data_IF_591288023253
#
_entry.id   IF_591288023253
#
_cell.length_a   1.000
_cell.length_b   1.000
_cell.length_c   1.000
_cell.angle_alpha   90.00
_cell.angle_beta   90.00
_cell.angle_gamma   90.00
#
_symmetry.space_group_name_H-M   'P 1'
#
loop_
_entity.id
_entity.type
_entity.pdbx_description
1 polymer ?
#
# COMPACT_ATOMS: atom_id res chain seq x y z
N UNK A 1 28.43 -22.27 -59.52
CA UNK A 1 28.56 -22.43 -61.45
C UNK A 1 27.22 -21.60 -61.72
N UNK A 2 27.31 -20.22 -61.52
CA UNK A 2 27.15 -19.74 -63.05
C UNK A 2 25.98 -19.13 -63.30
N UNK A 3 25.40 -17.92 -63.75
CA UNK A 3 26.14 -17.11 -64.20
C UNK A 3 26.65 -15.58 -63.80
N UNK A 4 27.20 -14.46 -64.60
CA UNK A 4 27.22 -13.31 -64.28
C UNK A 4 27.16 -12.33 -65.79
N UNK A 5 26.52 -11.14 -65.66
CA UNK A 5 26.98 -10.54 -66.51
C UNK A 5 26.09 -9.35 -67.13
N UNK A 6 25.87 -8.06 -67.05
CA UNK A 6 25.12 -6.76 -67.90
C UNK A 6 25.47 -5.80 -67.30
N UNK A 7 26.39 -4.85 -67.56
CA UNK A 7 26.36 -3.74 -67.42
C UNK A 7 25.26 -2.78 -68.35
N UNK A 8 25.41 -1.77 -68.15
CA UNK A 8 25.94 -0.23 -68.67
C UNK A 8 24.81 0.68 -68.55
N UNK A 9 25.51 1.75 -67.47
CA UNK A 9 25.15 3.35 -67.56
C UNK A 9 24.31 3.70 -68.68
N UNK A 10 23.61 5.44 -67.63
CA UNK A 10 23.94 6.62 -68.00
C UNK A 10 23.65 7.55 -67.02
N UNK A 11 24.22 8.90 -67.38
CA UNK A 11 24.95 10.19 -66.22
C UNK A 11 24.00 11.39 -65.95
N UNK A 12 23.88 11.49 -64.79
CA UNK A 12 23.62 13.23 -65.31
C UNK A 12 24.03 13.67 -63.96
N UNK A 13 25.18 14.30 -63.98
CA UNK A 13 25.97 15.22 -62.49
C UNK A 13 25.13 16.48 -62.08
N UNK A 14 24.57 17.12 -61.24
CA UNK A 14 25.09 18.02 -60.71
C UNK A 14 25.61 18.50 -59.12
N UNK A 15 26.23 19.61 -59.37
CA UNK A 15 27.03 19.92 -57.98
C UNK A 15 26.42 20.28 -56.66
N UNK A 16 27.19 20.64 -55.62
CA UNK A 16 26.97 20.93 -54.36
C UNK A 16 27.32 22.28 -54.53
N UNK A 17 26.69 22.92 -53.66
CA UNK A 17 27.88 23.09 -52.15
C UNK A 17 27.12 23.53 -50.76
N UNK A 18 28.04 23.50 -49.72
CA UNK A 18 28.36 24.11 -48.76
C UNK A 18 27.40 23.86 -47.65
N UNK A 19 27.36 23.16 -46.37
CA UNK A 19 27.78 23.59 -44.89
C UNK A 19 26.39 24.56 -44.07
N UNK A 20 25.65 23.88 -43.16
CA UNK A 20 25.60 24.74 -41.94
C UNK A 20 25.35 23.63 -40.71
N UNK A 21 26.12 23.62 -39.99
CA UNK A 21 25.69 22.62 -38.43
C UNK A 21 24.92 23.48 -37.81
N UNK A 22 23.41 22.59 -37.95
CA UNK A 22 22.99 23.18 -36.75
C UNK A 22 22.05 22.31 -35.65
N UNK A 23 22.95 21.88 -34.29
CA UNK A 23 22.63 21.36 -33.28
C UNK A 23 21.16 21.62 -32.94
N UNK A 24 20.63 20.18 -33.19
CA UNK A 24 19.03 19.95 -32.64
C UNK A 24 19.06 19.37 -31.18
N UNK A 25 19.08 20.06 -30.39
CA UNK A 25 18.84 19.82 -28.73
C UNK A 25 17.80 19.12 -28.96
N UNK A 26 17.73 17.42 -28.55
CA UNK A 26 16.57 16.57 -28.26
C UNK A 26 16.14 17.40 -26.54
N UNK A 27 15.41 18.22 -26.49
CA UNK A 27 14.25 17.70 -25.68
C UNK A 27 13.79 16.98 -24.90
N UNK A 28 14.48 16.12 -23.84
CA UNK A 28 14.25 15.31 -22.84
C UNK A 28 12.45 15.90 -22.27
N UNK A 29 11.31 15.39 -23.00
CA UNK A 29 10.29 15.46 -22.55
C UNK A 29 10.38 13.87 -21.15
N UNK A 30 10.00 14.97 -20.01
CA UNK A 30 10.10 14.13 -19.07
C UNK A 30 8.98 13.91 -18.85
N UNK A 31 8.17 12.67 -18.55
CA UNK A 31 6.62 12.32 -18.54
C UNK A 31 6.46 12.17 -17.15
N UNK A 32 6.13 13.33 -16.30
CA UNK A 32 5.45 13.11 -14.92
C UNK A 32 4.04 12.22 -15.05
N UNK A 33 4.61 11.64 -13.99
CA UNK A 33 3.61 10.44 -13.43
C UNK A 33 2.52 10.99 -12.43
N UNK A 34 1.32 10.56 -13.11
CA UNK A 34 0.06 11.52 -13.18
C UNK A 34 0.11 11.33 -10.95
N UNK A 35 -0.07 12.35 -10.84
CA UNK A 35 -0.46 12.82 -8.93
C UNK A 35 -1.68 12.01 -9.25
N UNK A 36 -1.71 10.97 -7.91
CA UNK A 36 -2.73 10.04 -7.56
C UNK A 36 -3.54 11.44 -6.37
N UNK A 37 -4.98 11.32 -6.97
CA UNK A 37 -5.61 12.57 -6.13
C UNK A 37 -6.42 11.57 -5.44
N UNK A 38 -6.34 11.67 -4.29
CA UNK A 38 -7.19 11.29 -2.63
C UNK A 38 -8.82 11.64 -3.04
N UNK A 39 -9.22 11.25 -2.83
CA UNK A 39 -11.28 11.41 -2.84
C UNK A 39 -11.38 12.05 -1.69
N UNK A 40 -10.38 12.60 -0.71
CA UNK A 40 -10.85 13.31 0.71
C UNK A 40 -11.59 14.10 -0.18
N UNK A 41 -13.07 14.33 0.51
CA UNK A 41 -13.77 15.56 -0.03
C UNK A 41 -13.31 16.84 0.79
N UNK A 42 -13.16 18.03 0.03
CA UNK A 42 -12.52 19.32 0.36
C UNK A 42 -13.79 19.64 1.05
N UNK A 43 -13.84 19.97 2.54
CA UNK A 43 -14.81 19.94 3.55
C UNK A 43 -14.40 21.40 3.98
N UNK A 44 -14.76 22.64 3.88
CA UNK A 44 -14.15 23.91 3.78
C UNK A 44 -14.49 24.16 5.73
N UNK A 45 -13.09 23.99 6.13
CA UNK A 45 -13.57 24.39 7.47
C UNK A 45 -12.47 23.86 8.13
N UNK A 46 -11.28 24.27 8.43
CA UNK A 46 -9.84 24.10 9.27
C UNK A 46 -10.03 24.15 10.44
N UNK A 47 -10.61 22.99 11.16
CA UNK A 47 -10.27 22.92 12.69
C UNK A 47 -8.84 22.23 12.68
N UNK A 48 -7.96 22.78 13.62
CA UNK A 48 -6.66 21.71 13.75
C UNK A 48 -7.09 20.50 13.99
N UNK A 49 -6.87 19.18 12.89
CA UNK A 49 -7.57 18.16 12.98
C UNK A 49 -6.71 17.80 13.70
N UNK A 50 -7.23 17.43 14.80
CA UNK A 50 -6.99 15.96 16.21
C UNK A 50 -6.95 14.61 15.60
N UNK A 51 -5.66 14.20 15.24
CA UNK A 51 -5.92 12.97 14.92
C UNK A 51 -5.69 12.21 15.86
N UNK A 52 -6.86 11.23 16.68
CA UNK A 52 -5.94 9.96 17.54
C UNK A 52 -6.90 8.33 17.63
N UNK A 53 -6.42 7.50 18.10
CA UNK A 53 -7.31 6.67 17.72
C UNK A 53 -8.85 6.24 17.88
N UNK A 54 -9.69 7.30 18.70
CA UNK A 54 -10.80 7.74 19.03
C UNK A 54 -11.69 8.62 18.28
N UNK A 55 -11.14 9.49 17.71
CA UNK A 55 -11.73 10.54 16.80
C UNK A 55 -11.76 10.05 15.29
N UNK A 56 -12.91 11.01 15.06
CA UNK A 56 -13.74 10.33 13.42
C UNK A 56 -13.51 11.82 12.73
N UNK A 57 -12.22 12.91 12.88
CA UNK A 57 -11.89 13.94 12.36
C UNK A 57 -11.88 13.87 10.69
N UNK A 58 -12.67 14.84 10.08
CA UNK A 58 -12.42 14.76 8.81
C UNK A 58 -10.57 15.44 8.02
N UNK A 59 -10.31 14.76 7.93
CA UNK A 59 -8.34 15.10 7.34
C UNK A 59 -8.56 15.96 6.33
N UNK A 60 -9.00 17.45 6.64
CA UNK A 60 -8.67 18.32 4.99
C UNK A 60 -7.49 18.56 4.66
N UNK A 61 -6.35 17.89 5.01
CA UNK A 61 -5.09 17.82 5.01
C UNK A 61 -4.12 17.21 5.01
N UNK A 62 -4.24 15.95 4.31
CA UNK A 62 -3.06 14.81 4.20
C UNK A 62 -1.13 15.33 4.44
N UNK A 63 -1.00 16.39 3.96
CA UNK A 63 0.56 16.87 4.30
C UNK A 63 0.64 17.25 4.97
N UNK A 64 0.16 17.56 5.81
CA UNK A 64 0.47 17.95 7.31
C UNK A 64 0.67 16.74 8.25
N UNK A 65 -0.26 15.24 8.03
CA UNK A 65 0.11 14.48 8.63
C UNK A 65 1.40 13.56 8.40
N UNK A 66 1.58 13.66 7.22
CA UNK A 66 3.74 13.30 7.08
C UNK A 66 4.77 13.88 7.74
N UNK A 67 4.60 15.22 8.28
CA UNK A 67 5.30 16.11 9.28
C UNK A 67 5.32 16.02 10.64
N UNK A 68 3.62 16.07 11.00
CA UNK A 68 3.10 15.88 12.19
C UNK A 68 3.37 14.25 12.98
N UNK A 69 2.94 13.30 11.89
CA UNK A 69 3.12 11.78 12.54
C UNK A 69 4.90 11.06 11.98
N UNK A 70 5.45 11.90 11.56
CA UNK A 70 7.01 11.18 10.89
C UNK A 70 7.23 10.03 9.95
N UNK A 71 6.12 10.35 9.01
CA UNK A 71 5.53 9.12 8.23
C UNK A 71 6.14 9.46 6.72
N UNK A 72 6.49 8.56 6.02
CA UNK A 72 6.82 8.41 4.58
C UNK A 72 5.21 8.63 3.20
N UNK A 73 5.87 8.89 2.36
CA UNK A 73 4.80 8.46 1.64
C UNK A 73 4.50 7.20 0.80
N UNK A 74 4.02 6.45 0.67
CA UNK A 74 3.76 5.06 0.11
C UNK A 74 3.67 4.81 -1.12
N UNK A 75 3.25 5.86 -2.01
CA UNK A 75 3.56 6.20 -3.54
C UNK A 75 4.62 5.94 -3.91
N UNK A 76 5.84 6.71 -3.34
CA UNK A 76 6.93 6.28 -3.28
C UNK A 76 8.01 4.78 -3.58
N UNK A 77 7.60 3.58 -2.95
CA UNK A 77 7.61 2.50 -2.96
C UNK A 77 6.56 1.37 -3.33
N UNK A 78 5.00 1.90 -4.11
CA UNK A 78 4.34 1.09 -4.59
C UNK A 78 5.17 0.37 -5.99
N UNK A 79 5.93 1.28 -6.87
CA UNK A 79 6.41 0.20 -7.68
C UNK A 79 7.62 -0.97 -7.41
N UNK A 80 7.62 -1.10 -6.80
CA UNK A 80 8.36 -2.10 -5.92
C UNK A 80 7.97 -3.14 -5.10
N UNK A 81 6.65 -2.85 -4.96
CA UNK A 81 5.76 -4.01 -4.10
C UNK A 81 4.85 -4.69 -5.28
N UNK A 82 5.59 -6.16 -5.02
CA UNK A 82 5.32 -6.98 -6.01
C UNK A 82 3.48 -7.44 -5.71
N UNK A 83 2.92 -7.37 -7.01
CA UNK A 83 1.38 -7.52 -6.79
C UNK A 83 0.56 -6.49 -5.49
N UNK A 84 0.87 -5.33 -5.77
CA UNK A 84 0.50 -4.76 -4.47
C UNK A 84 -1.32 -4.57 -4.38
N UNK A 85 -1.90 -4.53 -3.06
CA UNK A 85 -3.04 -4.47 -3.08
C UNK A 85 -3.46 -3.34 -3.89
N UNK A 86 -4.97 -3.58 -3.76
CA UNK A 86 -5.61 -2.79 -4.33
C UNK A 86 -5.81 -0.97 -3.23
N UNK A 87 -5.90 -1.12 -2.34
CA UNK A 87 -5.36 -0.16 -1.03
C UNK A 87 -4.40 0.20 -1.23
N UNK A 88 -3.45 -0.13 -1.12
CA UNK A 88 -2.15 0.81 -1.97
C UNK A 88 -2.05 1.27 -3.26
N UNK A 89 -2.81 0.40 -4.14
CA UNK A 89 -3.02 1.20 -5.79
C UNK A 89 -3.97 2.64 -6.02
N UNK A 90 -4.63 2.54 -4.34
CA UNK A 90 -5.53 3.57 -4.52
C UNK A 90 -5.43 4.54 -3.25
N UNK A 91 -4.32 4.36 -3.00
CA UNK A 91 -3.86 5.49 -1.99
C UNK A 91 -4.68 5.48 -1.02
N UNK A 92 -5.66 4.43 0.12
CA UNK A 92 -6.43 4.15 1.16
C UNK A 92 -4.84 4.03 2.15
N UNK A 93 -3.64 3.15 1.75
CA UNK A 93 -2.55 2.55 2.59
C UNK A 93 -1.80 4.43 1.94
N UNK A 94 -1.78 5.07 2.58
CA UNK A 94 -1.25 6.62 1.70
C UNK A 94 0.47 6.47 2.61
N UNK A 95 0.60 6.26 3.50
CA UNK A 95 2.18 6.39 4.16
C UNK A 95 2.54 5.19 5.00
N UNK A 96 3.57 5.16 5.22
CA UNK A 96 4.45 4.28 6.09
C UNK A 96 5.63 4.91 6.77
N UNK A 97 6.62 4.08 7.68
CA UNK A 97 8.15 4.56 8.27
C UNK A 97 8.87 2.99 7.82
N UNK A 98 9.93 3.09 7.33
CA UNK A 98 10.55 1.84 6.88
C UNK A 98 10.67 0.74 6.66
N UNK A 99 9.08 0.71 5.76
CA UNK A 99 8.46 -0.18 5.14
C UNK A 99 8.80 -1.03 4.08
N UNK A 100 10.15 0.20 3.16
CA UNK A 100 11.37 -0.65 2.20
C UNK A 100 11.96 -1.92 3.00
N UNK A 101 12.31 -1.95 4.15
CA UNK A 101 13.10 -2.48 4.96
C UNK A 101 11.95 -4.09 4.63
N UNK A 102 10.72 -4.13 4.97
CA UNK A 102 9.78 -4.99 4.98
C UNK A 102 9.57 -5.63 3.96
N UNK A 103 9.59 -4.47 2.71
CA UNK A 103 9.46 -5.25 1.11
C UNK A 103 10.80 -6.08 0.62
N UNK A 104 12.31 -5.70 1.09
CA UNK A 104 13.44 -6.14 1.16
C UNK A 104 12.91 -7.22 1.68
N UNK A 105 13.17 -7.80 2.59
CA UNK A 105 12.62 -9.09 3.31
C UNK A 105 11.74 -10.18 2.80
N UNK A 106 10.57 -9.69 2.32
CA UNK A 106 9.46 -10.43 1.67
C UNK A 106 9.83 -10.48 0.21
N UNK A 107 10.93 -9.50 -0.44
CA UNK A 107 11.39 -10.29 -1.57
C UNK A 107 12.14 -10.69 -2.06
N UNK A 108 13.21 -11.19 -1.16
CA UNK A 108 14.41 -11.52 -0.42
C UNK A 108 13.96 -13.05 0.14
N UNK A 109 12.57 -13.49 0.23
CA UNK A 109 12.19 -14.63 1.37
C UNK A 109 12.78 -14.61 2.77
N UNK A 110 13.44 -13.66 3.51
CA UNK A 110 13.65 -13.31 4.51
C UNK A 110 12.72 -13.75 5.48
N UNK A 111 12.89 -13.55 6.79
CA UNK A 111 11.82 -13.45 8.46
C UNK A 111 11.42 -12.21 8.03
N UNK A 112 9.92 -11.76 7.75
CA UNK A 112 8.94 -10.86 8.41
C UNK A 112 8.17 -10.94 8.54
N UNK A 113 7.35 -10.23 9.54
CA UNK A 113 6.13 -10.05 10.28
C UNK A 113 5.33 -8.93 10.05
N UNK A 114 3.65 -9.71 9.96
CA UNK A 114 2.52 -8.74 10.22
C UNK A 114 1.29 -9.12 11.22
N UNK A 115 1.80 -8.38 11.83
CA UNK A 115 1.00 -8.13 13.16
C UNK A 115 0.22 -6.90 13.11
N UNK A 116 -1.53 -7.30 13.16
CA UNK A 116 -2.70 -6.27 12.99
C UNK A 116 -3.68 -7.23 14.52
N UNK A 117 -5.19 -6.25 14.41
CA UNK A 117 -6.07 -6.91 15.23
C UNK A 117 -7.01 -6.05 15.24
N UNK A 118 -7.84 -6.55 16.20
CA UNK A 118 -9.09 -5.56 17.05
C UNK A 118 -9.24 -5.90 18.22
N UNK A 119 -10.38 -4.58 18.63
CA UNK A 119 -10.41 -4.49 19.68
C UNK A 119 -12.10 -5.16 19.57
N UNK A 120 -12.65 -6.56 20.64
CA UNK A 120 -13.83 -6.83 20.26
C UNK A 120 -14.93 -5.97 21.36
N UNK A 121 -15.45 -4.92 20.55
CA UNK A 121 -16.59 -3.97 20.79
C UNK A 121 -17.43 -3.76 19.50
N UNK A 122 -18.66 -4.42 20.19
CA UNK A 122 -19.53 -4.07 18.80
C UNK A 122 -18.91 -5.20 17.62
N UNK A 123 -20.59 -4.75 16.62
CA UNK A 123 -20.05 -5.68 15.26
C UNK A 123 -18.89 -4.88 14.65
N UNK A 124 -18.36 -6.49 13.47
CA UNK A 124 -17.50 -5.89 12.81
C UNK A 124 -18.20 -5.22 11.55
N UNK A 125 -17.48 -4.43 10.59
CA UNK A 125 -17.77 -3.36 9.72
C UNK A 125 -17.18 -3.15 8.74
N UNK A 126 -17.41 -2.56 7.40
CA UNK A 126 -16.74 -2.45 6.77
C UNK A 126 -15.21 -1.96 7.00
N UNK A 127 -14.93 -0.91 7.85
CA UNK A 127 -13.61 -0.07 8.10
C UNK A 127 -12.61 -1.83 8.89
N UNK A 128 -13.08 -2.12 9.18
CA UNK A 128 -12.39 -3.41 9.79
C UNK A 128 -11.97 -4.43 9.07
N UNK A 129 -12.52 -4.40 7.70
CA UNK A 129 -12.21 -4.90 6.36
C UNK A 129 -10.60 -4.55 5.82
N UNK A 130 -10.53 -3.20 6.17
CA UNK A 130 -9.51 -2.61 5.37
C UNK A 130 -8.05 -2.86 5.86
N UNK A 131 -7.89 -2.92 7.60
CA UNK A 131 -7.11 -3.52 8.07
C UNK A 131 -7.03 -5.20 8.12
N UNK A 132 -8.16 -5.92 8.03
CA UNK A 132 -7.82 -7.21 7.31
C UNK A 132 -7.06 -7.79 6.14
N UNK A 133 -7.76 -6.84 5.00
CA UNK A 133 -7.23 -7.02 3.74
C UNK A 133 -5.44 -7.02 4.03
N UNK A 134 -5.41 -5.91 4.55
CA UNK A 134 -3.70 -5.97 4.75
C UNK A 134 -2.93 -7.29 5.64
N UNK A 135 -3.81 -7.10 6.60
CA UNK A 135 -2.90 -8.62 7.12
C UNK A 135 -3.12 -10.08 6.24
N UNK A 136 -4.04 -10.05 5.72
CA UNK A 136 -3.88 -11.39 4.76
C UNK A 136 -3.21 -11.04 3.41
N UNK A 137 -3.30 -9.79 2.96
CA UNK A 137 -2.37 -9.65 1.95
C UNK A 137 -0.85 -9.87 2.33
N UNK A 138 0.15 -9.32 3.63
CA UNK A 138 1.17 -9.86 3.74
C UNK A 138 0.95 -11.12 4.25
N UNK A 139 -0.06 -11.81 4.66
CA UNK A 139 0.36 -13.83 5.24
C UNK A 139 0.24 -14.20 3.33
N UNK A 140 -0.42 -14.18 2.39
CA UNK A 140 -0.46 -14.41 0.98
C UNK A 140 0.96 -13.88 0.30
N UNK A 141 2.18 -13.06 1.41
CA UNK A 141 3.68 -12.90 0.68
C UNK A 141 4.48 -13.07 1.50
N UNK A 142 4.37 -14.16 2.61
CA UNK A 142 5.55 -15.12 3.16
C UNK A 142 5.63 -14.44 4.50
N UNK A 143 4.81 -13.48 4.67
CA UNK A 143 5.11 -13.09 6.20
C UNK A 143 4.12 -13.90 7.16
N UNK A 144 4.88 -14.05 8.56
CA UNK A 144 4.96 -15.10 9.90
C UNK A 144 3.49 -13.52 10.38
N UNK A 145 2.38 -14.05 10.00
CA UNK A 145 0.91 -13.00 10.46
C UNK A 145 0.35 -13.18 11.61
N UNK A 146 -0.18 -12.47 12.68
CA UNK A 146 -0.32 -12.46 13.97
C UNK A 146 -1.80 -11.42 14.06
N UNK A 147 -3.10 -12.26 14.18
CA UNK A 147 -4.29 -11.74 14.31
C UNK A 147 -4.51 -11.59 15.44
N UNK A 148 -4.55 -10.22 16.34
CA UNK A 148 -4.12 -9.94 17.71
C UNK A 148 -6.00 -9.65 17.79
N UNK A 149 -6.31 -10.14 19.35
CA UNK A 149 -7.09 -9.99 19.70
C UNK A 149 -7.27 -8.69 21.09
N UNK A 150 -7.62 -7.81 20.98
CA UNK A 150 -7.03 -6.87 22.24
C UNK A 150 -8.32 -6.99 22.99
N UNK A 151 -8.16 -8.26 23.93
CA UNK A 151 -9.65 -7.98 24.70
C UNK A 151 -9.29 -7.43 26.38
N UNK A 152 -8.30 -7.50 26.55
CA UNK A 152 -7.51 -6.68 27.83
C UNK A 152 -8.26 -5.05 27.65
N UNK A 153 -8.01 -4.57 26.61
CA UNK A 153 -8.33 -2.93 26.19
C UNK A 153 -9.87 -3.10 25.99
N UNK A 154 -10.56 -3.99 25.40
CA UNK A 154 -12.38 -3.73 25.57
C UNK A 154 -12.53 -3.87 27.00
N UNK A 155 -11.91 -5.23 27.89
CA UNK A 155 -12.25 -4.68 29.31
C UNK A 155 -12.04 -3.78 30.17
N UNK A 156 -10.29 -3.39 29.89
CA UNK A 156 -10.29 -1.96 30.92
C UNK A 156 -10.80 -0.65 29.91
N UNK A 157 -10.82 -0.53 29.26
CA UNK A 157 -11.11 0.79 28.25
C UNK A 157 -12.48 0.97 27.86
N UNK A 158 -13.27 0.26 28.03
CA UNK A 158 -14.61 -0.01 27.43
C UNK A 158 -15.59 -0.60 28.36
N UNK A 159 -14.91 -1.41 29.62
CA UNK A 159 -16.06 -2.03 30.94
C UNK A 159 -17.03 -2.72 30.31
N UNK A 160 -16.27 -3.62 29.07
CA UNK A 160 -17.21 -4.72 28.65
C UNK A 160 -17.30 -6.03 29.55
N UNK A 161 -18.51 -6.73 29.76
CA UNK A 161 -18.26 -8.19 30.18
C UNK A 161 -17.61 -9.04 29.46
N UNK A 162 -16.70 -9.72 29.77
CA UNK A 162 -16.55 -11.09 29.40
C UNK A 162 -17.09 -12.08 28.15
N UNK A 163 -18.04 -12.44 28.44
CA UNK A 163 -19.35 -12.44 27.56
C UNK A 163 -19.38 -12.20 26.62
N UNK A 164 -19.67 -10.99 26.89
CA UNK A 164 -19.70 -10.00 25.14
C UNK A 164 -18.20 -9.54 24.61
N UNK A 165 -17.43 -9.52 25.19
CA UNK A 165 -15.97 -9.86 24.48
C UNK A 165 -15.60 -10.61 23.51
N UNK A 166 -16.04 -12.14 24.30
CA UNK A 166 -16.25 -13.34 23.69
C UNK A 166 -17.00 -13.75 22.48
N UNK A 167 -18.12 -13.09 22.35
CA UNK A 167 -18.90 -13.17 21.65
C UNK A 167 -18.40 -12.14 20.12
N UNK A 168 -18.47 -10.57 20.55
CA UNK A 168 -17.69 -10.02 19.56
C UNK A 168 -16.77 -11.14 18.90
N UNK A 169 -15.35 -11.44 19.79
CA UNK A 169 -14.39 -11.69 19.19
C UNK A 169 -14.62 -12.57 18.33
N UNK A 170 -15.79 -13.37 18.17
CA UNK A 170 -16.11 -14.31 18.01
C UNK A 170 -16.49 -14.25 16.61
N UNK A 171 -17.04 -13.18 16.50
CA UNK A 171 -17.44 -12.49 14.66
C UNK A 171 -16.37 -11.93 13.99
N UNK A 172 -15.45 -10.96 14.82
CA UNK A 172 -14.46 -10.93 14.35
C UNK A 172 -13.40 -11.82 13.83
N UNK A 173 -13.38 -13.06 14.24
CA UNK A 173 -12.54 -14.08 14.07
C UNK A 173 -13.25 -14.73 12.63
N UNK A 174 -14.58 -14.72 12.61
CA UNK A 174 -15.11 -15.36 11.90
C UNK A 174 -14.99 -14.90 10.71
N UNK A 175 -15.27 -13.27 10.58
CA UNK A 175 -15.06 -12.57 9.45
C UNK A 175 -13.44 -12.25 8.82
N UNK A 176 -12.36 -12.42 9.95
CA UNK A 176 -11.19 -12.43 9.44
C UNK A 176 -10.91 -13.60 9.00
N UNK A 177 -11.30 -14.99 9.08
CA UNK A 177 -11.28 -16.46 8.13
C UNK A 177 -12.05 -16.00 7.03
N UNK A 178 -13.19 -15.83 7.04
CA UNK A 178 -14.02 -15.64 5.91
C UNK A 178 -13.37 -14.54 4.64
N UNK A 179 -12.72 -13.99 5.05
CA UNK A 179 -12.15 -12.77 3.87
C UNK A 179 -10.69 -13.48 3.61
N UNK A 180 -10.27 -14.53 4.33
CA UNK A 180 -8.85 -15.63 3.42
C UNK A 180 -7.71 -15.59 4.80
N UNK A 181 -8.01 -15.17 5.84
CA UNK A 181 -6.55 -15.09 6.78
C UNK A 181 -7.00 -16.79 7.10
N UNK A 182 -5.64 -17.52 6.98
CA UNK A 182 -5.37 -19.02 6.81
C UNK A 182 -5.16 -19.16 8.64
N UNK A 183 -5.64 -19.43 9.31
CA UNK A 183 -5.52 -20.04 10.98
C UNK A 183 -4.42 -20.90 10.97
N UNK A 184 -4.36 -22.12 10.18
CA UNK A 184 -3.45 -22.73 9.96
C UNK A 184 -2.16 -22.04 9.87
N UNK A 185 -1.55 -21.21 8.80
CA UNK A 185 -0.45 -20.83 8.90
C UNK A 185 -0.10 -19.05 9.54
N UNK A 186 -1.13 -19.27 10.67
CA UNK A 186 -1.44 -18.07 10.98
C UNK A 186 -1.62 -17.54 12.32
N UNK A 187 -1.22 -16.80 12.84
CA UNK A 187 -1.17 -16.97 14.90
C UNK A 187 -2.34 -16.12 15.01
N UNK A 188 -3.57 -16.67 16.03
CA UNK A 188 -4.78 -15.64 16.88
C UNK A 188 -3.27 -15.82 18.14
N UNK A 189 -3.26 -14.08 18.27
CA UNK A 189 -2.90 -13.78 19.71
C UNK A 189 -4.28 -12.86 20.40
N UNK A 190 -4.95 -13.71 21.18
CA UNK A 190 -5.69 -13.16 22.71
C UNK A 190 -4.54 -12.86 23.43
N UNK A 191 -4.51 -11.12 23.97
CA UNK A 191 -4.14 -10.83 25.16
C UNK A 191 -3.94 -11.28 26.52
N UNK A 192 -5.14 -11.66 26.79
CA UNK A 192 -5.61 -12.16 28.23
C UNK A 192 -4.82 -13.42 28.24
N UNK A 193 -4.56 -14.22 27.09
CA UNK A 193 -4.20 -15.68 27.04
C UNK A 193 -2.65 -15.43 27.19
N UNK A 194 -1.67 -14.78 26.76
CA UNK A 194 -0.42 -13.88 26.83
C UNK A 194 0.26 -13.27 27.82
N UNK A 195 0.15 -13.96 29.32
CA UNK A 195 0.56 -13.14 30.02
C UNK A 195 2.14 -13.96 31.18
#
# INVERSE_FOLDING_TARGET
MADDHGDTSDTSSSEHPGLDDGERSRSEASAESPTVRSDGGSAAGADETTLDPWGSSTVANYRNLFEEFGIERFDDLLRTVPAPHYLMRRGVIFGHRDYDRVLAALDAGEPAAALSGFMPTGDPHIGHKLVFDELIWHQDHGADSYGLIADLEAHSARGLGWDEIDAHARDYLLSLIALGFDPDEGELYRQSDNR
#
